data_IF_565640695077
#
_entry.id   IF_565640695077
#
_cell.length_a   1.000
_cell.length_b   1.000
_cell.length_c   1.000
_cell.angle_alpha   90.00
_cell.angle_beta   90.00
_cell.angle_gamma   90.00
#
_symmetry.space_group_name_H-M   'P 1'
#
loop_
_entity.id
_entity.type
_entity.pdbx_description
1 polymer ?
#
# COMPACT_ATOMS: atom_id res chain seq x y z
N UNK A 1 7.74 -15.96 8.18
CA UNK A 1 7.22 -14.55 7.33
C UNK A 1 8.14 -13.88 6.06
N UNK A 2 7.42 -13.53 5.41
CA UNK A 2 8.21 -12.75 4.20
C UNK A 2 7.45 -11.14 4.01
N UNK A 3 8.52 -10.54 3.87
CA UNK A 3 8.26 -9.16 4.01
C UNK A 3 8.29 -9.23 2.29
N UNK A 4 7.70 -7.99 1.90
CA UNK A 4 8.18 -7.38 0.11
C UNK A 4 7.64 -6.24 -0.19
N UNK A 5 8.84 -5.53 -0.41
CA UNK A 5 8.75 -4.05 -0.64
C UNK A 5 8.81 -4.00 -2.02
N UNK A 6 7.71 -2.83 -2.56
CA UNK A 6 7.56 -2.53 -4.26
C UNK A 6 7.52 -1.05 -4.14
N UNK A 7 8.39 -0.90 -4.96
CA UNK A 7 7.62 0.69 -5.70
C UNK A 7 7.03 0.11 -6.68
N UNK A 8 5.61 0.54 -6.85
CA UNK A 8 4.81 -0.31 -7.81
C UNK A 8 4.47 1.59 -8.50
N UNK A 9 4.56 2.62 -8.12
CA UNK A 9 4.54 3.26 -9.76
C UNK A 9 3.50 3.70 -10.09
N UNK A 10 2.36 4.26 -9.32
CA UNK A 10 0.65 4.09 -9.46
C UNK A 10 0.16 2.88 -9.42
N UNK A 11 -0.39 2.98 -8.14
CA UNK A 11 -1.05 1.32 -7.69
C UNK A 11 -2.20 0.88 -8.36
N UNK A 12 -3.76 2.43 -8.64
CA UNK A 12 -4.57 1.71 -9.23
C UNK A 12 -4.80 1.11 -10.95
N UNK A 13 -3.07 1.42 -11.18
CA UNK A 13 -2.82 1.21 -12.49
C UNK A 13 -2.79 -0.21 -12.25
N UNK A 14 -2.28 -1.03 -11.54
CA UNK A 14 -1.20 -2.33 -11.25
C UNK A 14 -2.00 -2.89 -10.10
N UNK A 15 -2.88 -2.11 -9.79
CA UNK A 15 -4.02 -3.49 -8.78
C UNK A 15 -4.02 -4.96 -9.11
N UNK A 16 -4.28 -5.55 -10.07
CA UNK A 16 -4.19 -6.45 -10.80
C UNK A 16 -3.22 -7.27 -10.63
N UNK A 17 -1.30 -6.80 -10.75
CA UNK A 17 -0.70 -6.92 -10.52
C UNK A 17 -0.10 -7.96 -9.22
N UNK A 18 -0.83 -6.78 -8.33
CA UNK A 18 -0.76 -7.27 -6.95
C UNK A 18 -1.04 -8.55 -6.82
N UNK A 19 -2.33 -8.89 -6.86
CA UNK A 19 -2.92 -10.39 -6.97
C UNK A 19 -1.83 -11.37 -7.28
N UNK A 20 -1.14 -11.02 -8.51
CA UNK A 20 -0.40 -11.80 -8.98
C UNK A 20 0.92 -12.51 -8.61
N UNK A 21 1.79 -11.29 -8.08
CA UNK A 21 2.51 -11.05 -6.70
C UNK A 21 2.14 -12.08 -5.44
N UNK A 22 0.76 -11.93 -4.89
CA UNK A 22 0.51 -12.77 -3.79
C UNK A 22 0.48 -13.70 -4.33
N UNK A 23 -0.54 -14.44 -5.27
CA UNK A 23 0.10 -15.96 -5.94
C UNK A 23 1.39 -16.65 -5.94
N UNK A 24 2.64 -15.74 -6.75
CA UNK A 24 3.79 -16.19 -6.73
C UNK A 24 4.38 -15.88 -5.27
N UNK A 25 4.58 -14.86 -4.72
CA UNK A 25 5.48 -15.06 -3.86
C UNK A 25 4.78 -14.85 -2.40
N UNK A 26 3.38 -14.89 -2.29
CA UNK A 26 2.59 -15.19 -1.24
C UNK A 26 3.33 -14.21 0.25
N UNK A 27 3.43 -12.97 -0.22
CA UNK A 27 3.74 -12.27 1.16
C UNK A 27 2.97 -11.75 2.49
N UNK A 28 3.26 -11.99 3.89
CA UNK A 28 2.36 -11.74 4.96
C UNK A 28 2.64 -10.06 4.99
N UNK A 29 3.16 -9.77 4.47
CA UNK A 29 2.91 -8.14 4.51
C UNK A 29 4.08 -7.42 3.22
N UNK A 30 3.30 -6.55 2.38
CA UNK A 30 4.19 -6.22 1.19
C UNK A 30 3.49 -4.46 1.32
N UNK A 31 5.24 -3.52 1.47
CA UNK A 31 4.74 -2.51 1.58
C UNK A 31 5.08 -2.22 0.22
N UNK A 32 4.37 -0.89 -0.55
CA UNK A 32 3.95 -0.37 -1.92
C UNK A 32 4.41 1.18 -1.64
N UNK A 33 5.71 1.55 -2.36
CA UNK A 33 6.12 3.48 -2.56
C UNK A 33 5.61 3.53 -3.51
N UNK A 34 5.77 5.03 -4.19
CA UNK A 34 5.00 5.82 -5.42
C UNK A 34 3.78 5.11 -5.65
N UNK A 35 2.55 4.75 -4.54
CA UNK A 35 1.17 5.06 -5.37
C UNK A 35 0.80 5.96 -5.75
N UNK A 36 0.67 7.45 -6.00
CA UNK A 36 0.76 7.85 -6.36
C UNK A 36 -1.15 8.51 -6.48
N UNK A 37 -1.73 8.39 -5.37
CA UNK A 37 -3.24 8.43 -5.42
C UNK A 37 -2.73 8.61 -3.68
N UNK A 38 -4.25 9.59 -3.63
CA UNK A 38 -4.75 10.07 -2.22
C UNK A 38 -5.31 8.93 -1.52
N UNK A 39 -5.41 9.32 -0.47
CA UNK A 39 -5.98 8.04 0.66
C UNK A 39 -7.06 7.20 0.30
N UNK A 40 -8.17 8.80 0.00
CA UNK A 40 -9.67 7.94 -0.23
C UNK A 40 -9.99 7.91 -1.44
N UNK A 41 -8.54 7.36 -2.17
CA UNK A 41 -8.67 7.15 -3.43
C UNK A 41 -8.08 5.28 -3.93
N UNK A 42 -7.39 5.22 -2.57
CA UNK A 42 -6.58 3.90 -2.21
C UNK A 42 -7.43 2.58 -2.61
N UNK A 43 -7.32 1.79 -3.83
CA UNK A 43 -8.08 0.61 -3.88
C UNK A 43 -8.31 -0.58 -2.76
N UNK A 44 -8.70 -0.05 -1.85
CA UNK A 44 -9.04 -1.02 -0.61
C UNK A 44 -9.88 -1.72 -0.79
N UNK A 45 -10.89 -1.73 -1.60
CA UNK A 45 -11.62 -3.21 -1.81
C UNK A 45 -11.51 -3.90 -2.73
N UNK A 46 -10.32 -3.29 -3.70
CA UNK A 46 -9.55 -4.64 -4.75
C UNK A 46 -8.80 -5.23 -4.13
N UNK A 47 -8.33 -4.58 -3.33
CA UNK A 47 -7.20 -5.85 -2.02
C UNK A 47 -7.75 -6.49 -0.77
N UNK A 48 -8.71 -6.07 -0.24
CA UNK A 48 -9.16 -6.37 1.12
C UNK A 48 -9.68 -7.89 0.78
N UNK A 49 -9.40 -8.85 0.01
CA UNK A 49 -9.55 -10.03 0.33
C UNK A 49 -8.47 -10.58 -0.06
N UNK A 50 -6.80 -9.81 -0.76
CA UNK A 50 -5.82 -10.31 -0.36
C UNK A 50 -5.06 -10.21 0.87
N UNK A 51 -5.29 -8.95 1.56
CA UNK A 51 -4.75 -8.54 2.56
C UNK A 51 -5.69 -7.99 3.50
N UNK A 52 -6.22 -8.44 4.93
CA UNK A 52 -7.28 -7.79 5.81
C UNK A 52 -6.88 -6.59 6.04
N UNK A 53 -5.26 -6.24 6.83
CA UNK A 53 -4.97 -5.30 7.18
C UNK A 53 -4.23 -4.32 6.35
N UNK A 54 -4.48 -3.04 5.81
CA UNK A 54 -4.29 -2.18 5.24
C UNK A 54 -4.31 -0.73 5.32
N UNK A 55 -2.83 -0.28 5.60
CA UNK A 55 -3.28 1.31 5.63
C UNK A 55 -1.99 1.94 4.30
N UNK A 56 -2.53 3.41 4.23
CA UNK A 56 -2.22 4.04 2.96
C UNK A 56 -2.01 5.13 3.40
N UNK A 57 -1.08 6.16 3.03
CA UNK A 57 -0.79 7.37 3.01
C UNK A 57 -0.47 8.00 1.53
N UNK A 58 -1.12 9.20 1.09
CA UNK A 58 -0.67 9.83 -0.25
C UNK A 58 -1.02 10.85 -1.13
N UNK A 59 -0.45 11.44 -1.42
CA UNK A 59 -1.25 12.46 -2.72
C UNK A 59 -1.60 11.93 -4.33
N UNK A 60 -2.27 12.64 -4.56
CA UNK A 60 -2.80 12.84 -6.48
C UNK A 60 -0.96 12.96 -6.70
N UNK A 61 -0.96 12.36 -8.05
CA UNK A 61 0.00 11.60 -8.47
C UNK A 61 1.40 12.01 -8.63
N UNK A 62 1.98 11.90 -7.10
CA UNK A 62 3.05 11.79 -6.60
C UNK A 62 3.15 11.30 -5.46
N UNK A 63 4.55 10.57 -4.95
CA UNK A 63 5.03 9.62 -3.54
C UNK A 63 3.67 8.60 -3.09
N UNK A 64 3.68 8.82 -2.15
CA UNK A 64 2.23 7.92 -1.43
C UNK A 64 2.96 6.54 -1.44
N UNK A 65 2.94 6.32 0.07
CA UNK A 65 3.03 4.42 0.01
C UNK A 65 2.06 3.83 1.17
N UNK A 66 1.81 2.79 0.94
CA UNK A 66 1.03 1.60 1.74
C UNK A 66 1.65 0.85 2.38
N UNK A 67 0.84 0.02 3.42
CA UNK A 67 1.68 -1.51 4.13
C UNK A 67 0.26 -1.84 4.01
N UNK A 68 0.38 -3.05 3.42
CA UNK A 68 -0.50 -4.11 3.27
C UNK A 68 -0.29 -5.79 4.39
N UNK A 69 -1.26 -6.14 4.82
CA UNK A 69 -0.94 -7.54 5.95
C UNK A 69 -1.62 -8.20 6.40
N UNK A 70 -1.42 -9.63 6.09
CA UNK A 70 -2.42 -10.64 6.78
C UNK A 70 -2.11 -10.71 8.35
N UNK A 71 -1.23 -10.19 9.15
CA UNK A 71 -1.02 -10.09 10.33
C UNK A 71 -1.41 -8.65 10.69
N UNK A 72 -2.27 -8.34 11.94
CA UNK A 72 -2.96 -7.08 12.49
C UNK A 72 -1.91 -6.13 13.07
N UNK A 73 -2.07 -5.23 12.57
CA UNK A 73 -0.89 -3.85 12.81
C UNK A 73 -1.80 -3.04 13.51
N UNK A 74 -1.46 -2.02 14.57
CA UNK A 74 -1.68 -0.83 14.99
C UNK A 74 -1.44 0.35 13.65
N UNK A 75 -1.84 1.26 13.15
CA UNK A 75 -1.65 2.11 12.41
C UNK A 75 -0.62 3.00 13.14
N UNK A 76 0.31 3.71 13.44
CA UNK A 76 0.96 4.50 14.21
C UNK A 76 1.50 5.77 13.59
N UNK A 77 1.24 7.18 13.71
CA UNK A 77 1.10 8.35 12.89
C UNK A 77 1.46 8.52 11.56
N UNK A 78 1.29 9.19 11.44
CA UNK A 78 1.22 10.23 9.77
C UNK A 78 1.85 11.53 10.00
N UNK A 79 3.30 11.46 10.16
CA UNK A 79 3.70 13.31 10.99
C UNK A 79 4.28 13.52 9.49
N UNK A 80 3.45 15.24 9.49
CA UNK A 80 3.97 15.62 8.55
C UNK A 80 5.62 16.17 8.83
N UNK A 81 6.34 15.48 8.22
CA UNK A 81 7.53 16.08 8.28
C UNK A 81 7.82 17.36 7.44
N UNK A 82 9.11 17.82 7.72
CA UNK A 82 9.40 19.03 7.44
C UNK A 82 8.25 20.27 6.83
N UNK A 83 7.24 19.95 7.67
CA UNK A 83 5.57 20.83 7.44
C UNK A 83 5.48 20.38 5.63
N UNK A 84 5.68 19.37 5.48
CA UNK A 84 4.82 19.01 4.07
C UNK A 84 4.01 17.60 4.40
N UNK A 85 3.03 17.73 4.17
CA UNK A 85 2.06 16.69 4.38
C UNK A 85 1.86 15.81 2.97
N UNK A 86 2.94 15.65 2.25
CA UNK A 86 2.94 15.10 1.36
C UNK A 86 3.39 13.72 1.04
#
# INVERSE_FOLDING_TARGET
>A
MRLVTWNINSVRLRAPLVRRLVEEIAPDVLCLQETKVMDDQFPHDELADLFPHRHARGMKAYNGVAILSRIPFTATGGDDWCERSD
#
